data_IF_099120442139
#
_entry.id   IF_099120442139
#
_cell.length_a   1.000
_cell.length_b   1.000
_cell.length_c   1.000
_cell.angle_alpha   90.00
_cell.angle_beta   90.00
_cell.angle_gamma   90.00
#
_symmetry.space_group_name_H-M   'P 1'
#
loop_
_entity.id
_entity.type
_entity.pdbx_description
1 polymer ?
#
# COMPACT_ATOMS: atom_id res chain seq x y z
N UNK A 1 -13.01 -7.52 5.53
CA UNK A 1 -12.25 -7.09 4.26
C UNK A 1 -12.70 -6.40 3.26
N UNK A 2 -12.49 -5.05 2.67
CA UNK A 2 -13.08 -4.39 1.84
C UNK A 2 -12.15 -3.27 1.12
N UNK A 3 -10.91 -4.04 0.54
CA UNK A 3 -10.01 -3.34 -0.44
C UNK A 3 -10.32 -3.96 -1.39
N UNK A 4 -10.64 -2.84 -2.37
CA UNK A 4 -10.30 -2.77 -3.90
C UNK A 4 -9.20 -2.43 -4.40
N UNK A 5 -8.50 -3.20 -5.05
CA UNK A 5 -7.36 -3.41 -5.42
C UNK A 5 -8.33 -2.47 -6.76
N UNK A 6 -7.76 -0.88 -7.40
CA UNK A 6 -8.28 -0.62 -8.42
C UNK A 6 -7.83 -1.44 -9.23
N UNK A 7 -8.90 -1.55 -10.84
CA UNK A 7 -8.37 -2.85 -11.51
C UNK A 7 -7.86 -1.93 -12.73
N UNK A 8 -6.82 -1.63 -13.15
CA UNK A 8 -6.56 -1.26 -14.64
C UNK A 8 -5.65 -0.16 -14.96
N UNK A 9 -4.38 -0.60 -15.03
CA UNK A 9 -3.06 0.36 -15.49
C UNK A 9 -2.17 -0.67 -16.20
N UNK A 10 -1.58 -1.59 -15.60
CA UNK A 10 -0.63 -2.31 -15.76
C UNK A 10 -0.62 -3.64 -15.30
N UNK A 11 -1.65 -5.10 -16.08
CA UNK A 11 -1.54 -6.20 -16.02
C UNK A 11 0.25 -6.93 -16.78
N UNK A 12 1.06 -5.76 -16.70
CA UNK A 12 2.41 -6.21 -17.40
C UNK A 12 3.38 -6.69 -16.38
N UNK A 13 4.93 -7.10 -16.55
CA UNK A 13 5.80 -7.08 -15.38
C UNK A 13 6.08 -5.82 -14.89
N UNK A 14 6.02 -5.49 -14.14
CA UNK A 14 6.96 -3.90 -12.78
C UNK A 14 7.41 -3.32 -13.99
N UNK A 15 7.55 -2.00 -14.27
CA UNK A 15 8.53 -1.24 -14.85
C UNK A 15 9.79 -1.55 -14.26
N UNK A 16 10.80 -1.10 -13.97
CA UNK A 16 12.46 -1.22 -14.03
C UNK A 16 12.55 -0.14 -13.51
N UNK A 17 12.81 0.35 -12.47
CA UNK A 17 13.00 1.51 -11.96
C UNK A 17 14.50 2.00 -12.22
N UNK A 18 14.67 3.52 -13.13
CA UNK A 18 16.15 3.21 -13.81
C UNK A 18 16.86 3.68 -12.49
N UNK A 19 18.10 3.46 -12.90
CA UNK A 19 19.13 4.25 -11.76
C UNK A 19 19.35 4.98 -11.30
N UNK A 20 20.04 5.20 -10.25
CA UNK A 20 20.31 6.98 -10.18
C UNK A 20 21.29 7.21 -11.00
N UNK A 21 21.48 8.52 -11.76
CA UNK A 21 21.83 9.44 -12.76
C UNK A 21 21.16 10.42 -13.86
N UNK A 22 19.94 10.38 -14.51
CA UNK A 22 19.33 10.86 -15.54
C UNK A 22 18.72 12.10 -14.74
N UNK A 23 19.34 13.24 -14.86
CA UNK A 23 18.69 14.75 -14.51
C UNK A 23 17.96 14.59 -15.23
N UNK A 24 16.87 13.68 -16.00
CA UNK A 24 15.64 13.92 -16.81
C UNK A 24 14.32 13.79 -16.65
N UNK A 25 13.16 14.51 -16.36
CA UNK A 25 12.15 13.75 -16.15
C UNK A 25 11.75 12.98 -17.47
N UNK A 26 11.58 11.88 -16.69
CA UNK A 26 11.71 10.49 -17.16
C UNK A 26 10.10 10.32 -17.53
N UNK A 27 9.65 9.98 -19.05
CA UNK A 27 8.09 9.62 -18.91
C UNK A 27 7.47 9.04 -18.06
N UNK A 28 6.24 9.46 -17.45
CA UNK A 28 5.59 8.87 -16.33
C UNK A 28 5.48 7.66 -15.90
N UNK A 29 6.69 7.01 -15.44
CA UNK A 29 6.08 5.51 -14.49
C UNK A 29 4.34 5.48 -14.11
N UNK A 30 3.88 4.41 -14.55
CA UNK A 30 2.71 4.16 -13.39
C UNK A 30 2.80 3.76 -11.88
N UNK A 31 2.35 4.17 -11.61
CA UNK A 31 2.61 3.57 -9.88
C UNK A 31 1.56 2.73 -9.18
N UNK A 32 1.91 1.50 -9.09
CA UNK A 32 0.19 0.94 -8.66
C UNK A 32 0.36 0.97 -6.82
N UNK A 33 -1.24 2.08 -6.99
CA UNK A 33 -1.02 1.84 -5.10
C UNK A 33 -2.31 1.35 -5.26
N UNK A 34 -2.40 0.55 -3.87
CA UNK A 34 -3.59 -0.64 -3.18
C UNK A 34 -3.84 0.23 -1.95
N UNK A 35 -5.09 0.24 -1.65
CA UNK A 35 -5.98 0.87 -0.30
C UNK A 35 -6.32 -0.24 -0.02
N UNK A 36 -5.74 -0.67 1.82
CA UNK A 36 -6.61 -1.33 2.72
C UNK A 36 -7.39 -0.84 4.01
N UNK A 37 -8.51 -0.74 3.89
CA UNK A 37 -9.45 -0.22 4.80
C UNK A 37 -9.58 -1.55 5.75
N UNK A 38 -8.75 -1.34 7.23
CA UNK A 38 -8.88 -2.40 8.04
C UNK A 38 -9.50 -1.69 9.47
N UNK A 39 -10.48 -2.59 9.78
CA UNK A 39 -11.22 -2.31 11.51
C UNK A 39 -9.80 -2.66 12.43
N UNK A 40 -9.24 -1.42 12.47
CA UNK A 40 -7.97 -1.53 13.96
C UNK A 40 -8.62 -1.19 14.97
N UNK A 41 -7.79 -1.28 15.79
CA UNK A 41 -8.49 -1.15 17.35
C UNK A 41 -7.60 -0.09 18.42
N UNK A 42 -8.36 0.45 19.15
CA UNK A 42 -7.24 1.60 19.88
C UNK A 42 -6.51 0.94 21.05
N UNK A 43 -5.06 1.15 20.88
CA UNK A 43 -4.55 0.32 22.07
C UNK A 43 -3.59 -0.77 21.52
N UNK A 44 -4.46 -1.35 21.10
CA UNK A 44 -3.85 -3.27 20.16
C UNK A 44 -2.51 -2.86 19.39
N UNK A 45 -1.70 -2.67 19.66
CA UNK A 45 -0.29 -2.53 18.88
C UNK A 45 -0.16 -3.38 17.97
N UNK A 46 -0.27 -4.79 18.74
CA UNK A 46 0.21 -6.20 18.15
C UNK A 46 -0.71 -6.55 17.30
N UNK A 47 -2.37 -6.39 17.70
CA UNK A 47 -2.98 -6.72 16.79
C UNK A 47 -3.11 -5.96 15.72
N UNK A 48 -3.14 -4.47 15.73
CA UNK A 48 -2.88 -3.73 14.67
C UNK A 48 -1.47 -3.94 13.55
N UNK A 49 -0.23 -4.05 13.99
CA UNK A 49 0.40 -4.52 13.41
C UNK A 49 0.10 -6.10 12.27
N UNK A 50 -0.20 -6.81 13.10
CA UNK A 50 -0.59 -8.22 12.38
C UNK A 50 -1.52 -7.72 11.08
N UNK A 51 -2.58 -7.18 11.46
CA UNK A 51 -3.62 -6.88 10.91
C UNK A 51 -2.82 -5.91 9.23
N UNK A 52 -1.68 -4.72 9.74
CA UNK A 52 -1.36 -4.33 8.71
C UNK A 52 -0.21 -5.26 8.01
N UNK A 53 0.26 -5.86 8.80
CA UNK A 53 1.12 -7.15 8.05
C UNK A 53 0.67 -7.89 6.80
N UNK A 54 -0.52 -8.55 7.52
CA UNK A 54 -1.39 -9.21 5.84
C UNK A 54 -1.92 -8.61 5.13
N UNK A 55 -2.23 -7.21 5.05
CA UNK A 55 -2.61 -5.99 4.25
C UNK A 55 -1.53 -5.53 2.88
N UNK A 56 0.02 -5.97 3.94
CA UNK A 56 1.04 -6.01 2.71
C UNK A 56 1.22 -6.85 2.41
N UNK A 57 0.97 -8.28 2.64
CA UNK A 57 1.32 -9.12 2.40
C UNK A 57 0.24 -9.57 1.01
N UNK A 58 -0.80 -8.68 0.89
CA UNK A 58 -2.03 -8.67 -0.22
C UNK A 58 -1.77 -7.92 -1.11
N UNK A 59 -1.04 -6.37 -0.45
CA UNK A 59 -0.90 -5.83 -1.36
C UNK A 59 0.18 -5.91 -2.63
N UNK A 60 1.31 -6.65 -1.86
CA UNK A 60 2.37 -7.40 -2.91
C UNK A 60 2.58 -8.58 -3.74
N UNK A 61 0.57 -9.57 -3.51
CA UNK A 61 0.42 -10.35 -4.15
C UNK A 61 -0.48 -9.64 -5.41
N UNK A 62 -1.06 -8.59 -5.51
CA UNK A 62 -1.19 -7.56 -6.30
C UNK A 62 -0.71 -6.70 -6.68
N UNK A 63 0.29 -6.99 -6.68
CA UNK A 63 1.85 -6.08 -7.20
C UNK A 63 2.01 -4.34 -7.40
N UNK A 64 1.11 -4.01 -6.21
CA UNK A 64 1.62 -3.12 -5.41
C UNK A 64 2.69 -2.13 -5.39
N UNK A 65 3.08 -0.84 -5.81
CA UNK A 65 4.30 -0.06 -5.58
C UNK A 65 4.08 0.39 -3.70
N UNK A 66 2.87 0.97 -3.46
CA UNK A 66 2.35 1.62 -2.14
C UNK A 66 1.37 1.18 -1.62
N UNK A 67 0.89 1.06 -0.33
CA UNK A 67 0.03 0.39 0.15
C UNK A 67 0.05 1.73 1.01
N UNK A 68 -1.49 2.38 0.98
CA UNK A 68 -2.06 2.86 1.87
C UNK A 68 -2.93 2.60 2.22
N UNK A 69 -2.63 2.96 4.23
CA UNK A 69 -3.50 2.66 5.54
C UNK A 69 -4.19 3.43 6.09
N UNK A 70 -5.21 3.64 6.70
CA UNK A 70 -6.16 4.51 7.39
C UNK A 70 -5.21 5.52 8.81
N UNK A 71 -5.78 6.47 8.80
CA UNK A 71 -5.31 7.60 9.84
C UNK A 71 -4.53 6.30 10.95
N UNK A 72 -3.84 6.60 11.64
CA UNK A 72 -3.61 6.08 12.94
C UNK A 72 -3.42 4.91 13.02
N UNK A 73 -3.37 3.75 11.59
CA UNK A 73 -3.25 2.56 11.33
C UNK A 73 -2.67 2.19 12.49
N UNK A 74 -1.53 2.21 12.99
CA UNK A 74 -0.53 1.31 14.78
C UNK A 74 -1.72 1.75 15.65
N UNK A 75 -1.79 2.53 15.61
CA UNK A 75 -2.67 2.55 17.34
C UNK A 75 -4.08 2.60 17.38
N UNK A 76 -4.91 2.60 16.44
CA UNK A 76 -6.17 2.57 15.97
C UNK A 76 -6.79 3.78 16.41
N UNK A 77 -7.83 4.49 15.65
CA UNK A 77 -8.55 5.32 15.60
C UNK A 77 -9.72 5.15 16.34
N UNK A 78 -10.43 6.02 17.38
CA UNK A 78 -10.13 7.47 17.46
C UNK A 78 -8.98 7.76 18.04
N UNK A 79 -8.90 9.07 17.70
CA UNK A 79 -7.11 9.55 18.70
C UNK A 79 -7.59 10.08 20.41
N UNK A 80 -8.59 10.40 20.64
CA UNK A 80 -9.74 10.49 21.74
C UNK A 80 -9.35 9.35 22.79
#
# INVERSE_FOLDING_TARGET
>A
MAGRVVPDAAAGPRPMCPGPGSGRILPAMPIRVAGAQLNLVVGDLRGNEERIAEAMDWAEEGAADVLLLPELAVTGYPPE
#
